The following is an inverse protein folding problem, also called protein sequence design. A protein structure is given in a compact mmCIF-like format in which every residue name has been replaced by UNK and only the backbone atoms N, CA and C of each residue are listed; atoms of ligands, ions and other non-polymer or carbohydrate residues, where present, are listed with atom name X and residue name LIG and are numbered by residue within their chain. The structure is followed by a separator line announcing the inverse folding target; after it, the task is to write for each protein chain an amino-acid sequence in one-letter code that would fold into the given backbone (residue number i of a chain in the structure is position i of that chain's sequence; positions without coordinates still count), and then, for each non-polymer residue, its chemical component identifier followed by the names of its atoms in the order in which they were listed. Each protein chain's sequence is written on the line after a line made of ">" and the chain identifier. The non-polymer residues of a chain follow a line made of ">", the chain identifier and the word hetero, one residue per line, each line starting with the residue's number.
data_IF_511071826621
#
_entry.id   IF_511071826621
#
_cell.length_a   1.000
_cell.length_b   1.000
_cell.length_c   1.000
_cell.angle_alpha   90.00
_cell.angle_beta   90.00
_cell.angle_gamma   90.00
#
_symmetry.space_group_name_H-M   'P 1'
#
loop_
_entity.id
_entity.type
_entity.pdbx_description
1 polymer ?
#
# COMPACT_ATOMS: atom_id res chain seq x y z
N UNK A 1 -11.19 7.28 13.84
CA UNK A 1 -10.12 7.10 12.51
C UNK A 1 -8.74 6.54 12.95
N UNK A 2 -8.15 7.01 13.39
CA UNK A 2 -6.61 6.33 13.98
C UNK A 2 -6.82 5.16 14.35
N UNK A 3 -7.81 4.62 15.39
CA UNK A 3 -7.73 3.64 16.21
C UNK A 3 -8.28 2.58 15.37
N UNK A 4 -9.72 3.27 14.38
CA UNK A 4 -10.37 2.14 13.22
C UNK A 4 -8.98 1.57 11.92
N UNK A 5 -8.05 2.61 11.97
CA UNK A 5 -7.11 1.91 10.79
C UNK A 5 -5.87 1.36 11.27
N UNK A 6 -5.97 1.16 12.54
CA UNK A 6 -4.76 0.38 13.17
C UNK A 6 -5.60 -1.16 13.30
N UNK A 7 -7.04 -0.98 14.19
CA UNK A 7 -7.31 -2.20 13.91
C UNK A 7 -7.38 -3.07 12.81
N UNK A 8 -7.78 -2.34 11.85
CA UNK A 8 -7.71 -3.38 10.22
C UNK A 8 -6.18 -3.72 9.81
N UNK A 9 -5.56 -3.03 10.18
CA UNK A 9 -4.26 -2.92 9.77
C UNK A 9 -3.80 -4.12 10.57
N UNK A 10 -4.40 -4.33 11.61
CA UNK A 10 -3.72 -5.61 12.57
C UNK A 10 -4.61 -6.89 12.40
N UNK A 11 -5.80 -6.90 12.13
CA UNK A 11 -6.36 -7.53 11.26
C UNK A 11 -5.90 -8.26 10.08
N UNK A 12 -5.65 -7.17 8.77
CA UNK A 12 -4.61 -7.46 7.72
C UNK A 12 -3.81 -8.26 7.89
N UNK A 13 -2.78 -7.81 8.81
CA UNK A 13 -1.30 -8.15 9.28
C UNK A 13 -1.49 -9.77 9.47
N UNK A 14 -2.35 -10.21 10.55
CA UNK A 14 -2.79 -10.94 11.28
C UNK A 14 -2.94 -12.36 9.76
N UNK A 15 -3.41 -11.84 8.92
CA UNK A 15 -4.07 -12.68 7.19
C UNK A 15 -2.34 -12.89 7.19
N UNK A 16 -1.67 -11.85 7.04
CA UNK A 16 -0.14 -12.11 6.39
C UNK A 16 0.62 -13.26 7.15
N UNK A 17 0.56 -13.00 8.02
CA UNK A 17 1.09 -13.65 9.13
C UNK A 17 0.08 -15.17 9.01
N UNK A 18 -0.16 -15.38 9.10
CA UNK A 18 -1.55 -16.59 8.85
C UNK A 18 -0.75 -17.20 7.59
N UNK A 19 -0.55 -16.70 6.43
CA UNK A 19 -0.03 -17.28 5.17
C UNK A 19 1.26 -17.73 5.28
N UNK A 20 1.96 -16.57 5.87
CA UNK A 20 3.48 -17.39 6.47
C UNK A 20 3.42 -18.57 7.61
N UNK A 21 2.36 -18.65 8.15
CA UNK A 21 2.43 -20.19 9.22
C UNK A 21 1.99 -21.25 8.45
N UNK A 22 1.20 -21.10 7.53
CA UNK A 22 0.56 -22.19 6.39
C UNK A 22 1.94 -22.42 5.80
N UNK A 23 2.51 -21.70 5.31
CA UNK A 23 3.89 -22.23 4.40
C UNK A 23 4.55 -23.06 5.39
N UNK A 24 4.99 -22.50 6.79
CA UNK A 24 5.88 -23.45 7.81
C UNK A 24 5.24 -24.81 8.11
N UNK A 25 4.27 -24.48 8.37
CA UNK A 25 3.76 -25.81 8.80
C UNK A 25 3.28 -26.69 7.98
N UNK A 26 3.05 -26.23 7.06
CA UNK A 26 1.93 -27.11 6.08
C UNK A 26 2.97 -27.66 4.38
N UNK A 27 3.41 -26.59 4.08
CA UNK A 27 4.44 -26.24 2.43
C UNK A 27 6.03 -26.69 2.82
N UNK A 28 6.18 -26.45 4.11
CA UNK A 28 7.92 -26.53 3.95
C UNK A 28 8.32 -27.91 4.08
N UNK A 29 7.69 -28.63 4.82
CA UNK A 29 8.16 -29.86 4.84
C UNK A 29 9.72 -29.74 5.56
N UNK A 30 9.93 -31.69 5.53
CA UNK A 30 11.33 -31.83 6.66
C UNK A 30 12.57 -31.17 5.07
N UNK A 31 13.74 -31.18 6.25
CA UNK A 31 14.82 -31.32 5.15
C UNK A 31 15.65 -29.82 4.56
N UNK A 32 16.71 -29.40 4.56
CA UNK A 32 16.89 -27.88 3.89
C UNK A 32 17.25 -28.19 2.98
N UNK A 33 17.03 -27.04 1.98
CA UNK A 33 16.77 -26.32 0.45
C UNK A 33 15.86 -25.72 0.10
N UNK A 34 15.65 -25.14 -1.36
CA UNK A 34 14.99 -24.48 -1.62
C UNK A 34 13.64 -25.05 -2.00
N UNK A 35 12.12 -24.90 -1.67
CA UNK A 35 11.46 -25.45 -2.27
C UNK A 35 10.46 -25.34 -3.40
N UNK A 36 10.40 -25.81 -3.73
CA UNK A 36 9.74 -25.93 -5.46
C UNK A 36 8.35 -23.81 -5.47
N UNK A 37 8.54 -23.96 -6.85
CA UNK A 37 7.45 -22.43 -6.97
C UNK A 37 6.00 -22.81 -6.43
N UNK A 38 5.27 -23.24 -6.60
CA UNK A 38 4.48 -24.02 -6.25
C UNK A 38 3.72 -23.91 -4.72
N UNK A 39 4.88 -24.08 -4.04
CA UNK A 39 4.89 -24.42 -2.41
C UNK A 39 4.83 -22.73 -1.62
N UNK A 40 6.08 -22.25 -2.74
CA UNK A 40 5.91 -20.60 -2.22
C UNK A 40 5.63 -19.81 -2.61
N UNK A 41 4.26 -20.01 -3.46
CA UNK A 41 3.04 -19.21 -4.34
C UNK A 41 2.03 -18.44 -2.87
N UNK A 42 2.14 -19.36 -1.65
CA UNK A 42 1.68 -19.16 -0.32
C UNK A 42 2.20 -17.49 0.35
N UNK A 43 3.64 -17.67 -0.25
CA UNK A 43 4.82 -16.74 0.41
C UNK A 43 4.41 -15.36 -0.61
N UNK A 44 4.30 -15.61 -2.25
CA UNK A 44 3.91 -14.85 -2.82
C UNK A 44 2.54 -13.79 -2.49
N UNK A 45 1.59 -14.59 -2.21
CA UNK A 45 0.25 -14.59 -1.94
C UNK A 45 0.30 -13.77 -1.16
N UNK A 46 0.88 -14.04 0.18
CA UNK A 46 1.54 -13.08 1.23
C UNK A 46 2.03 -11.55 1.10
N UNK A 47 3.00 -11.84 0.15
CA UNK A 47 3.62 -10.09 -0.13
C UNK A 47 2.40 -9.20 -1.09
N UNK A 48 1.33 -9.97 -1.53
CA UNK A 48 0.49 -9.17 -2.14
C UNK A 48 -0.16 -8.51 -0.93
N UNK A 49 -0.49 -9.56 -0.31
CA UNK A 49 -2.09 -9.26 1.18
C UNK A 49 -0.85 -7.84 1.80
N UNK A 50 0.59 -7.97 2.29
CA UNK A 50 1.25 -7.35 2.48
C UNK A 50 1.47 -5.66 2.22
N UNK A 51 1.56 -5.52 0.47
CA UNK A 51 1.34 -4.21 0.00
C UNK A 51 -0.08 -3.81 -0.30
N UNK A 52 -1.08 -4.43 0.43
CA UNK A 52 -2.81 -4.35 -0.23
C UNK A 52 -2.87 -3.87 1.44
N UNK A 53 -2.37 -4.56 2.93
CA UNK A 53 -2.21 -3.48 4.29
C UNK A 53 -1.83 -2.03 3.80
N UNK A 54 -0.76 -2.16 3.50
CA UNK A 54 0.35 -1.05 3.52
C UNK A 54 -0.77 0.43 2.75
N UNK A 55 -1.29 -0.29 1.60
CA UNK A 55 -2.26 0.73 0.59
C UNK A 55 -3.45 1.13 1.92
N UNK A 56 -4.26 0.25 1.95
CA UNK A 56 -5.35 0.19 2.80
C UNK A 56 -4.83 1.46 4.26
N UNK A 57 -3.95 1.32 5.05
CA UNK A 57 -3.63 2.09 5.74
C UNK A 57 -3.90 3.96 5.03
N UNK A 58 -2.47 3.90 4.16
CA UNK A 58 -2.36 5.06 3.01
C UNK A 58 -3.60 5.75 2.97
N UNK A 59 -4.60 5.03 2.18
CA UNK A 59 -5.56 5.38 1.82
C UNK A 59 -6.68 5.57 2.82
N UNK A 60 -6.79 5.33 4.02
CA UNK A 60 -7.70 5.50 4.74
C UNK A 60 -6.82 6.89 5.60
N UNK A 61 -5.75 6.99 5.79
CA UNK A 61 -5.27 8.53 6.53
C UNK A 61 -5.44 9.87 5.15
N UNK A 62 -5.77 9.30 4.05
CA UNK A 62 -6.13 9.76 2.65
C UNK A 62 -7.31 10.38 2.94
N UNK A 63 -8.37 9.30 2.68
CA UNK A 63 -9.76 9.98 3.26
C UNK A 63 -10.32 10.56 4.10
N UNK A 64 -9.04 10.79 5.56
CA UNK A 64 -9.31 11.03 6.37
C UNK A 64 -8.77 12.37 6.32
N UNK A 65 -7.47 13.02 6.24
CA UNK A 65 -7.23 13.85 6.57
C UNK A 65 -6.76 14.83 4.64
N UNK A 66 -6.77 14.38 4.11
CA UNK A 66 -6.67 14.67 2.51
C UNK A 66 -7.73 15.71 2.46
N UNK A 67 -9.11 15.92 2.04
CA UNK A 67 -10.00 16.56 2.29
C UNK A 67 -10.18 17.89 3.17
N UNK A 68 -9.38 17.94 4.12
CA UNK A 68 -8.52 19.30 4.93
C UNK A 68 -7.49 19.76 4.84
N UNK A 69 -6.86 19.07 3.84
CA UNK A 69 -5.89 19.58 3.71
C UNK A 69 -5.30 21.19 2.75
N UNK A 70 -3.89 21.27 2.78
CA UNK A 70 -3.91 22.70 3.14
C UNK A 70 -4.25 23.32 1.51
N UNK A 71 -4.75 24.38 0.75
CA UNK A 71 -5.18 24.53 -0.73
C UNK A 71 -4.45 24.57 -1.72
N UNK A 72 -2.96 24.27 -1.70
CA UNK A 72 -2.25 23.95 -2.71
C UNK A 72 -2.38 22.66 -2.75
N UNK A 73 -2.75 21.52 -1.79
CA UNK A 73 -2.59 20.06 -2.08
C UNK A 73 -4.37 19.72 -2.83
N UNK A 74 -5.37 20.80 -2.34
CA UNK A 74 -6.28 20.22 -3.08
C UNK A 74 -6.58 20.69 -4.44
N UNK A 75 -5.52 22.04 -4.70
CA UNK A 75 -5.52 22.30 -6.50
C UNK A 75 -5.12 21.42 -6.87
N UNK A 76 -4.46 20.20 -6.39
CA UNK A 76 -3.74 18.83 -7.34
C UNK A 76 -4.63 17.45 -7.50
N UNK A 77 -6.13 18.05 -6.92
CA UNK A 77 -7.32 16.73 -7.01
C UNK A 77 -8.13 17.52 -7.90
N UNK A 78 -8.64 16.57 -8.79
CA UNK A 78 -9.94 16.90 -9.99
C UNK A 78 -10.98 16.83 -9.14
N UNK A 79 -11.50 17.95 -9.80
CA UNK A 79 -12.72 18.39 -9.50
C UNK A 79 -13.95 16.86 -9.32
N UNK A 80 -14.75 16.90 -8.18
CA UNK A 80 -15.82 15.66 -8.29
C UNK A 80 -16.36 15.72 -9.96
N UNK A 81 -16.52 14.08 -10.04
CA UNK A 81 -17.33 13.87 -11.69
C UNK A 81 -16.43 13.64 -12.37
N UNK A 82 -15.43 14.29 -12.47
CA UNK A 82 -14.22 14.13 -13.71
C UNK A 82 -12.78 13.90 -13.65
N UNK A 83 -12.08 14.62 -14.27
CA UNK A 83 -10.38 14.69 -14.41
C UNK A 83 -10.17 16.27 -14.42
N UNK A 84 -11.47 16.79 -14.87
CA UNK A 84 -11.04 18.60 -14.76
C UNK A 84 -10.28 19.48 -13.19
N UNK A 85 -9.46 20.37 -13.93
CA UNK A 85 -8.60 20.80 -12.65
C UNK A 85 -8.50 22.33 -12.76
N UNK A 86 -10.07 22.64 -13.63
CA UNK A 86 -10.36 23.77 -13.83
C UNK A 86 -11.96 23.53 -13.63
N UNK A 87 -12.32 24.58 -12.83
CA UNK A 87 -14.15 24.49 -13.23
C UNK A 87 -14.96 26.18 -13.24
N UNK A 88 -15.91 26.12 -14.19
CA UNK A 88 -16.70 27.13 -14.31
C UNK A 88 -17.72 26.89 -12.82
N UNK A 89 -18.36 28.15 -12.80
CA UNK A 89 -19.64 28.18 -11.72
C UNK A 89 -20.58 27.11 -11.98
N UNK A 90 -21.35 27.14 -13.77
CA UNK A 90 -21.94 26.42 -14.26
C UNK A 90 -21.36 24.76 -13.63
N UNK A 91 -20.48 24.74 -13.36
CA UNK A 91 -20.16 23.19 -13.23
C UNK A 91 -20.34 22.91 -11.76
N UNK A 92 -20.70 23.77 -10.82
CA UNK A 92 -21.34 23.70 -9.76
C UNK A 92 -23.23 23.35 -9.56
N UNK A 93 -23.72 23.75 -10.49
CA UNK A 93 -25.09 23.51 -10.46
C UNK A 93 -25.70 21.80 -10.20
N UNK A 94 -24.69 21.02 -10.70
CA UNK A 94 -24.93 19.78 -10.16
C UNK A 94 -24.73 19.39 -8.53
N UNK A 95 -24.61 20.23 -7.97
CA UNK A 95 -23.54 19.75 -6.45
C UNK A 95 -24.43 21.01 -5.65
N UNK A 96 -25.42 22.08 -6.26
CA UNK A 96 -26.11 23.17 -5.18
C UNK A 96 -26.77 22.56 -4.17
N UNK A 97 -27.02 21.54 -4.13
CA UNK A 97 -27.61 21.12 -2.52
C UNK A 97 -26.59 21.02 -1.31
N UNK A 98 -25.22 20.48 -1.90
CA UNK A 98 -23.95 19.94 -1.41
C UNK A 98 -23.50 21.28 -0.44
N UNK A 99 -23.03 21.14 0.70
CA UNK A 99 -22.08 22.18 1.39
C UNK A 99 -20.29 22.18 0.50
N UNK A 100 -19.76 22.80 0.78
CA UNK A 100 -18.36 23.12 0.07
C UNK A 100 -17.58 21.97 0.56
N UNK A 101 -17.47 21.73 1.94
CA UNK A 101 -17.11 20.40 2.58
C UNK A 101 -17.46 19.22 1.82
N UNK A 102 -18.52 19.12 1.68
CA UNK A 102 -19.02 17.69 1.35
C UNK A 102 -18.46 17.68 -0.32
N UNK A 103 -18.28 18.88 -1.49
CA UNK A 103 -18.03 18.46 -2.48
C UNK A 103 -16.37 18.47 -2.70
N UNK A 104 -15.41 18.70 -1.48
CA UNK A 104 -13.87 18.86 -1.81
C UNK A 104 -14.33 17.08 -1.37
N UNK A 105 -14.66 17.10 0.00
CA UNK A 105 -14.61 15.47 0.06
C UNK A 105 -15.01 14.26 -0.97
N UNK A 106 -15.82 14.32 -1.72
CA UNK A 106 -16.28 13.69 -3.00
C UNK A 106 -15.21 13.71 -3.95
N UNK A 107 -14.77 14.98 -3.85
CA UNK A 107 -13.23 15.31 -4.83
C UNK A 107 -12.17 14.29 -4.87
N UNK A 108 -12.07 14.31 -3.56
CA UNK A 108 -11.00 13.66 -2.84
C UNK A 108 -11.40 12.19 -2.98
N UNK A 109 -12.54 11.60 -2.79
CA UNK A 109 -12.91 10.15 -2.89
C UNK A 109 -12.69 10.15 -4.09
N UNK A 110 -13.17 10.63 -4.90
CA UNK A 110 -12.92 9.76 -6.32
C UNK A 110 -11.55 9.78 -6.93
N UNK A 111 -11.25 10.78 -6.53
CA UNK A 111 -9.50 10.86 -7.21
C UNK A 111 -8.71 9.32 -6.57
N UNK A 112 -9.14 9.06 -4.90
CA UNK A 112 -8.36 8.19 -4.21
C UNK A 112 -8.92 6.97 -4.74
N UNK A 113 -9.88 6.54 -5.15
CA UNK A 113 -10.13 5.39 -5.72
C UNK A 113 -9.06 4.95 -7.36
N UNK A 114 -9.08 5.91 -7.84
CA UNK A 114 -7.66 5.60 -8.74
C UNK A 114 -6.41 5.50 -8.49
N UNK A 115 -6.31 6.14 -7.03
CA UNK A 115 -4.97 5.95 -6.44
C UNK A 115 -4.39 4.56 -6.11
N UNK A 116 -2.78 4.55 -6.71
CA UNK A 116 -1.88 3.91 -5.98
C UNK A 116 -0.62 4.02 -5.52
N UNK A 117 0.06 2.94 -4.34
CA UNK A 117 1.09 3.74 -4.13
C UNK A 117 2.48 2.60 -4.25
N UNK A 118 2.84 2.57 -5.09
CA UNK A 118 3.30 1.47 -5.86
C UNK A 118 5.20 1.59 -5.25
N UNK A 119 5.57 2.62 -5.00
CA UNK A 119 7.07 3.37 -4.66
C UNK A 119 6.63 4.21 -3.36
N UNK A 120 7.96 4.36 -2.66
CA UNK A 120 8.82 5.19 -1.56
C UNK A 120 8.27 6.67 -1.52
N UNK A 121 8.74 7.38 -3.64
CA UNK A 121 8.15 8.50 -3.58
C UNK A 121 6.50 8.66 -3.64
N UNK A 122 5.98 8.09 -3.60
CA UNK A 122 4.48 8.12 -4.10
C UNK A 122 4.15 8.45 -2.48
N UNK A 123 3.98 7.14 -1.31
CA UNK A 123 4.20 6.84 -0.13
C UNK A 123 4.24 8.01 0.33
N UNK A 124 5.36 8.85 0.29
CA UNK A 124 6.40 10.03 0.86
C UNK A 124 5.49 11.36 0.49
N UNK A 125 5.08 11.24 -1.08
CA UNK A 125 4.35 12.55 -1.37
C UNK A 125 3.07 12.53 -1.08
N UNK A 126 2.65 11.29 -0.82
CA UNK A 126 0.82 11.19 0.41
C UNK A 126 1.14 11.90 1.32
N UNK A 127 2.03 11.26 2.26
CA UNK A 127 2.21 11.87 3.82
C UNK A 127 2.46 13.10 3.84
N UNK A 128 3.65 13.87 2.59
CA UNK A 128 3.38 15.14 3.07
C UNK A 128 2.17 15.71 2.59
N UNK A 129 1.30 15.53 1.30
CA UNK A 129 -0.05 16.11 1.01
C UNK A 129 -1.04 15.92 2.21
N UNK A 130 -1.02 15.24 3.07
CA UNK A 130 -1.96 15.15 4.31
C UNK A 130 -0.88 16.35 5.45
N UNK A 131 0.00 16.43 5.01
CA UNK A 131 0.47 16.91 6.59
C UNK A 131 1.40 16.36 7.69
N UNK A 132 2.27 15.11 7.32
CA UNK A 132 2.79 14.47 7.87
C UNK A 132 4.90 14.59 7.35
N UNK A 133 5.24 14.54 8.57
CA UNK A 133 6.22 14.14 8.38
C UNK A 133 7.49 13.35 8.17
N UNK A 134 7.97 13.07 7.06
CA UNK A 134 8.80 12.33 6.02
C UNK A 134 10.11 11.40 7.08
N UNK A 135 10.79 12.30 7.53
CA UNK A 135 11.96 11.62 8.38
C UNK A 135 11.64 10.72 9.27
N UNK A 136 10.69 10.47 10.38
CA UNK A 136 10.38 9.33 10.91
C UNK A 136 10.47 8.16 10.35
N UNK A 137 10.31 8.31 8.84
CA UNK A 137 9.58 7.00 8.25
C UNK A 137 10.78 7.04 7.37
N UNK A 138 11.99 7.53 6.98
CA UNK A 138 12.56 7.16 5.94
C UNK A 138 13.61 6.00 6.54
N UNK A 139 13.69 5.39 8.06
CA UNK A 139 14.10 4.44 7.95
C UNK A 139 13.65 2.86 6.98
N UNK A 140 12.28 3.00 6.93
CA UNK A 140 11.93 1.86 6.21
C UNK A 140 11.83 1.91 4.89
N UNK A 141 11.82 3.23 4.19
CA UNK A 141 11.61 3.25 2.56
C UNK A 141 12.19 2.06 1.91
N UNK A 142 13.77 1.82 2.08
CA UNK A 142 14.24 1.35 1.23
C UNK A 142 13.48 0.05 1.50
N UNK A 143 13.31 -0.91 2.65
CA UNK A 143 12.98 -2.14 2.38
C UNK A 143 11.46 -2.26 2.20
N UNK A 144 10.91 -1.10 1.83
CA UNK A 144 9.31 -0.91 1.03
C UNK A 144 9.73 -1.04 -0.02
N UNK A 145 10.33 -0.04 -0.66
CA UNK A 145 10.24 -0.45 -2.18
C UNK A 145 10.89 -1.55 -2.47
N UNK A 146 11.79 -2.09 -2.07
CA UNK A 146 11.91 -3.81 -2.11
C UNK A 146 10.70 -4.44 -2.08
N UNK A 147 9.85 -4.42 -1.02
CA UNK A 147 8.77 -5.03 -0.87
C UNK A 147 7.45 -5.23 -2.05
N UNK A 148 7.13 -3.73 -2.52
CA UNK A 148 6.49 -2.95 -3.29
C UNK A 148 6.91 -3.57 -4.48
N UNK A 149 8.55 -3.49 -5.22
CA UNK A 149 8.77 -3.71 -6.50
C UNK A 149 8.99 -5.25 -6.60
N UNK A 150 8.68 -5.97 -5.03
CA UNK A 150 8.46 -7.35 -5.57
C UNK A 150 6.86 -7.99 -5.79
N UNK A 151 5.89 -7.35 -4.86
CA UNK A 151 4.65 -7.36 -5.70
C UNK A 151 4.42 -6.90 -7.04
N UNK A 152 4.72 -5.89 -7.88
CA UNK A 152 4.40 -5.83 -9.19
C UNK A 152 5.41 -7.05 -10.01
N UNK A 153 6.65 -7.22 -9.57
CA UNK A 153 6.94 -8.85 -10.04
C UNK A 153 6.08 -9.63 -9.83
N UNK A 154 5.42 -10.03 -9.00
CA UNK A 154 4.14 -11.13 -8.60
C UNK A 154 3.25 -10.94 -9.72
N UNK A 155 2.47 -9.79 -9.49
CA UNK A 155 1.50 -9.34 -9.80
C UNK A 155 0.98 -9.27 -11.26
N UNK A 156 2.46 -8.69 -12.01
CA UNK A 156 2.42 -7.89 -13.28
C UNK A 156 3.46 -8.89 -14.14
N UNK A 157 3.99 -9.49 -14.07
CA UNK A 157 5.19 -10.55 -14.43
C UNK A 157 5.13 -12.47 -13.98
N UNK A 158 3.94 -12.59 -13.43
CA UNK A 158 4.52 -13.66 -13.02
C UNK A 158 5.15 -14.07 -11.78
N UNK A 159 6.02 -13.37 -11.34
CA UNK A 159 7.45 -13.31 -10.57
C UNK A 159 8.28 -13.89 -11.46
N UNK A 160 8.67 -13.91 -12.63
CA UNK A 160 9.23 -14.59 -13.51
C UNK A 160 10.72 -13.98 -13.32
N UNK A 161 12.04 -14.99 -13.38
CA UNK A 161 12.89 -14.40 -13.27
C UNK A 161 13.81 -15.12 -15.04
N UNK A 162 13.51 -14.35 -16.16
CA UNK A 162 14.06 -14.38 -17.24
C UNK A 162 15.83 -14.66 -17.22
N UNK A 163 16.39 -14.59 -16.06
CA UNK A 163 18.13 -14.76 -16.17
C UNK A 163 18.35 -15.89 -15.81
N UNK A 164 17.58 -16.88 -15.06
CA UNK A 164 16.95 -18.20 -14.91
C UNK A 164 17.90 -18.47 -14.09
N UNK A 165 17.91 -19.26 -12.64
CA UNK A 165 18.55 -19.47 -11.29
C UNK A 165 18.82 -20.82 -11.48
N UNK A 166 20.31 -21.12 -10.71
CA UNK A 166 20.29 -22.32 -10.32
C UNK A 166 19.53 -23.42 -10.15
N UNK A 167 18.48 -24.17 -11.11
CA UNK A 167 17.34 -25.55 -11.01
C UNK A 167 16.50 -24.53 -12.38
N UNK A 168 16.25 -24.39 -13.34
CA UNK A 168 15.91 -24.35 -14.24
C UNK A 168 14.30 -23.89 -14.05
N UNK A 169 13.83 -23.26 -13.05
CA UNK A 169 12.79 -22.31 -12.54
C UNK A 169 12.74 -21.26 -12.85
N UNK A 170 11.58 -20.60 -13.95
CA UNK A 170 11.58 -19.20 -14.40
C UNK A 170 11.06 -18.28 -12.91
N UNK A 171 11.23 -18.74 -12.12
CA UNK A 171 10.53 -17.64 -11.08
C UNK A 171 11.23 -17.42 -10.07
N UNK A 172 11.25 -15.91 -9.49
CA UNK A 172 12.48 -15.54 -8.73
C UNK A 172 12.02 -16.06 -6.96
N UNK A 173 13.51 -16.45 -6.22
CA UNK A 173 13.27 -17.13 -4.79
C UNK A 173 12.25 -16.10 -4.24
N UNK A 174 11.63 -16.88 -3.35
CA UNK A 174 10.86 -16.05 -1.97
C UNK A 174 11.07 -16.73 -0.75
N UNK A 175 11.82 -16.06 0.52
CA UNK A 175 12.07 -17.45 1.78
C UNK A 175 10.90 -16.51 2.67
N UNK A 176 10.85 -17.00 3.77
CA UNK A 176 10.02 -16.73 5.19
C UNK A 176 10.59 -15.66 6.11
N UNK A 177 11.82 -15.84 5.76
CA UNK A 177 13.46 -14.53 6.62
C UNK A 177 13.24 -13.91 5.73
N UNK A 178 13.15 -13.29 3.74
CA UNK A 178 12.95 -12.04 3.33
C UNK A 178 11.45 -11.29 3.72
N UNK A 179 10.38 -12.71 3.37
CA UNK A 179 9.17 -11.77 3.99
C UNK A 179 8.83 -11.54 5.16
N UNK A 180 9.26 -12.05 6.64
CA UNK A 180 9.22 -11.82 7.77
C UNK A 180 9.88 -10.13 7.68
N UNK A 181 10.98 -9.49 7.37
CA UNK A 181 11.97 -8.53 7.44
C UNK A 181 10.84 -7.44 6.54
N UNK A 182 10.21 -7.82 5.57
CA UNK A 182 9.38 -7.06 5.01
C UNK A 182 7.77 -6.90 6.06
N UNK A 183 7.49 -7.62 6.51
CA UNK A 183 6.33 -7.50 7.50
C UNK A 183 6.42 -6.61 8.90
N UNK A 184 7.50 -7.17 9.47
CA UNK A 184 8.39 -5.88 10.44
C UNK A 184 8.36 -4.66 10.32
N UNK A 185 9.25 -4.68 8.55
CA UNK A 185 9.58 -3.31 8.49
C UNK A 185 8.46 -2.58 8.22
N UNK A 186 7.26 -3.00 7.66
CA UNK A 186 6.13 -2.27 7.49
C UNK A 186 5.08 -1.62 8.28
N UNK A 187 4.99 -3.02 9.60
CA UNK A 187 4.29 -2.67 10.96
C UNK A 187 5.67 -1.80 11.21
N UNK A 188 6.47 -1.36 11.74
CA UNK A 188 7.17 0.03 12.32
C UNK A 188 6.98 0.94 10.97
N UNK A 189 7.13 0.90 9.86
CA UNK A 189 6.85 1.90 9.02
C UNK A 189 4.73 2.30 9.60
N UNK A 190 4.15 1.51 9.50
CA UNK A 190 2.64 2.08 9.87
C UNK A 190 2.68 2.38 11.25
N UNK A 191 3.46 2.31 12.18
CA UNK A 191 3.48 2.79 13.74
C UNK A 191 4.08 3.92 13.79
N UNK A 192 5.04 4.02 13.03
CA UNK A 192 6.07 5.82 12.77
C UNK A 192 4.61 6.56 12.19
N UNK A 193 3.99 5.99 10.73
CA UNK A 193 2.86 6.95 10.36
C UNK A 193 1.63 7.37 11.47
N UNK A 194 1.30 6.48 11.54
CA UNK A 194 -0.18 6.17 12.92
C UNK A 194 0.49 7.77 14.10
N UNK A 195 1.99 7.40 14.48
CA UNK A 195 1.89 8.30 15.84
C UNK A 195 2.26 9.70 15.16
N UNK A 196 1.92 9.47 14.40
CA UNK A 196 2.19 11.53 13.67
C UNK A 196 0.35 12.44 13.70
N UNK A 197 -0.54 10.72 14.26
CA UNK A 197 -1.71 11.23 13.70
C UNK A 197 -2.71 11.21 14.80
#
# INVERSE_FOLDING_TARGET
>A
MKQEISDRFDLNIARVKNLVAIYNTYLSGPGAGRRGHQKTDVLRAATVFLHASLEDVLRSLAYWKLPTAAAGELDKIPFAGGTAMKISLGSLSAHSGKTVSAVIKESVDASLERSNYNNSTEVCGLLISIGLDTVPVQPYLSTLELAMARRHQIVHRADANPAGGKGNHSVASISTATLGAWIWNTEQFVQAVLNQV
#
